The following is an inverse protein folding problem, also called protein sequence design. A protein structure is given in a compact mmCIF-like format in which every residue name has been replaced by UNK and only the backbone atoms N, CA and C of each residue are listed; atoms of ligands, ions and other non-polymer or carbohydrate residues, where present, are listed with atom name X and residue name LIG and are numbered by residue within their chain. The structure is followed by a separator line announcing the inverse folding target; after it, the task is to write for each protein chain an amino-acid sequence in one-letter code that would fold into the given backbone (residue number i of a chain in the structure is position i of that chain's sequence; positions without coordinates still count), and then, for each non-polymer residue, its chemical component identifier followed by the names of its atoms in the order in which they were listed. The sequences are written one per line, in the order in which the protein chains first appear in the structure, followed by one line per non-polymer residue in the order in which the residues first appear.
data_IF_490542146517
#
_entry.id   IF_490542146517
#
_cell.length_a   1.000
_cell.length_b   1.000
_cell.length_c   1.000
_cell.angle_alpha   90.00
_cell.angle_beta   90.00
_cell.angle_gamma   90.00
#
_symmetry.space_group_name_H-M   'P 1'
#
loop_
_entity.id
_entity.type
_entity.pdbx_description
1 polymer ?
#
# COMPACT_ATOMS: atom_id res chain seq x y z
N UNK A 1 -34.76 20.00 59.15
CA UNK A 1 -33.02 19.73 58.95
C UNK A 1 -32.63 17.94 59.82
N UNK A 2 -32.16 17.42 58.90
CA UNK A 2 -31.82 15.96 59.02
C UNK A 2 -30.83 15.81 59.69
N UNK A 3 -30.66 15.18 60.74
CA UNK A 3 -29.50 14.63 61.88
C UNK A 3 -30.27 13.11 61.97
N UNK A 4 -29.09 12.18 62.44
CA UNK A 4 -29.15 10.96 62.82
C UNK A 4 -28.08 9.61 62.04
N UNK A 5 -27.10 9.97 63.12
CA UNK A 5 -25.99 8.62 63.00
C UNK A 5 -26.63 7.91 63.83
N UNK A 6 -26.31 6.63 63.59
CA UNK A 6 -25.96 5.13 64.68
C UNK A 6 -26.52 5.06 65.83
N UNK A 7 -27.19 4.39 66.19
CA UNK A 7 -26.28 2.64 67.26
C UNK A 7 -27.16 1.80 67.41
N UNK A 8 -26.37 0.31 67.90
CA UNK A 8 -26.47 -0.88 67.95
C UNK A 8 -28.03 -1.23 68.83
N UNK A 9 -28.47 -2.43 68.78
CA UNK A 9 -28.00 -3.94 69.11
C UNK A 9 -29.26 -4.95 68.90
N UNK A 10 -28.94 -5.98 68.90
CA UNK A 10 -28.53 -7.42 69.53
C UNK A 10 -29.58 -8.12 68.88
N UNK A 11 -30.38 -8.77 68.47
CA UNK A 11 -30.83 -10.33 68.89
C UNK A 11 -30.86 -11.59 68.06
N UNK A 12 -29.71 -12.74 67.95
CA UNK A 12 -29.54 -13.70 68.23
C UNK A 12 -30.26 -14.98 67.78
N UNK A 13 -29.48 -15.64 67.01
CA UNK A 13 -29.65 -17.26 65.81
C UNK A 13 -30.16 -18.18 67.30
N UNK A 14 -31.67 -18.95 66.59
CA UNK A 14 -31.48 -20.24 67.26
C UNK A 14 -32.17 -20.85 66.15
N UNK A 15 -32.59 -21.98 65.97
CA UNK A 15 -32.60 -23.10 65.66
C UNK A 15 -33.15 -24.25 65.15
N UNK A 16 -32.41 -25.60 64.59
CA UNK A 16 -32.36 -26.16 63.77
C UNK A 16 -34.06 -26.85 62.81
N UNK A 17 -33.62 -27.27 61.77
CA UNK A 17 -33.93 -29.04 60.98
C UNK A 17 -33.55 -28.94 59.81
N UNK A 18 -33.04 -30.15 58.90
CA UNK A 18 -32.97 -31.65 59.16
C UNK A 18 -32.96 -31.90 57.50
N UNK A 19 -32.39 -32.60 57.49
CA UNK A 19 -32.64 -34.13 55.88
C UNK A 19 -34.10 -33.89 55.33
N UNK A 20 -34.18 -33.94 53.86
CA UNK A 20 -34.20 -34.70 53.07
C UNK A 20 -34.54 -34.79 51.72
N UNK A 21 -34.12 -35.40 51.02
CA UNK A 21 -34.83 -36.16 49.37
C UNK A 21 -35.39 -35.67 48.36
N UNK A 22 -35.20 -35.01 47.45
CA UNK A 22 -35.88 -35.80 46.19
C UNK A 22 -37.26 -35.46 46.08
N UNK A 23 -37.53 -35.00 44.84
CA UNK A 23 -38.37 -35.27 43.85
C UNK A 23 -38.10 -34.18 42.34
N UNK A 24 -37.72 -34.94 41.57
CA UNK A 24 -38.16 -34.86 39.83
C UNK A 24 -38.98 -34.36 38.98
N UNK A 25 -38.41 -33.74 38.16
CA UNK A 25 -39.07 -33.09 36.56
C UNK A 25 -39.19 -31.71 36.95
N UNK A 26 -38.86 -30.63 36.39
CA UNK A 26 -39.34 -30.55 34.80
C UNK A 26 -38.36 -29.91 34.12
N UNK A 27 -37.82 -30.12 32.90
CA UNK A 27 -36.77 -29.65 32.21
C UNK A 27 -37.79 -29.09 31.02
N UNK A 28 -37.67 -27.41 31.37
CA UNK A 28 -37.68 -26.44 30.25
C UNK A 28 -36.81 -26.44 29.12
N UNK A 29 -36.72 -26.28 28.10
CA UNK A 29 -35.60 -26.70 26.90
C UNK A 29 -36.14 -25.03 26.56
N UNK A 30 -35.34 -24.05 27.21
CA UNK A 30 -35.35 -22.55 26.43
C UNK A 30 -34.19 -22.36 24.64
N UNK A 31 -35.09 -22.90 23.98
CA UNK A 31 -34.49 -22.28 22.82
C UNK A 31 -34.24 -21.12 22.76
N UNK A 32 -32.87 -20.91 22.74
CA UNK A 32 -32.12 -19.40 22.41
C UNK A 32 -32.45 -19.16 21.05
N UNK A 33 -32.83 -18.13 20.55
CA UNK A 33 -33.28 -17.54 19.43
C UNK A 33 -31.44 -17.00 19.07
N UNK A 34 -30.76 -16.84 18.23
CA UNK A 34 -29.72 -16.28 18.01
C UNK A 34 -30.01 -14.57 17.77
N UNK A 35 -29.42 -13.62 18.48
CA UNK A 35 -29.56 -12.01 18.39
C UNK A 35 -28.88 -12.01 17.00
N UNK A 36 -30.11 -11.40 16.26
CA UNK A 36 -29.77 -10.65 14.89
C UNK A 36 -28.25 -10.44 14.78
N UNK A 37 -27.97 -9.28 16.33
CA UNK A 37 -27.08 -8.56 16.09
C UNK A 37 -25.35 -9.58 16.18
N UNK A 38 -25.59 -11.28 16.52
CA UNK A 38 -24.01 -11.96 16.45
C UNK A 38 -24.55 -12.76 15.10
N UNK A 39 -25.43 -12.46 14.31
CA UNK A 39 -25.08 -12.43 12.75
C UNK A 39 -24.87 -12.07 12.05
N UNK A 40 -25.11 -10.19 11.80
CA UNK A 40 -24.46 -9.44 11.50
C UNK A 40 -22.78 -9.49 11.95
N UNK A 41 -22.69 -9.82 12.89
CA UNK A 41 -20.93 -9.18 13.53
C UNK A 41 -20.62 -10.47 12.94
N UNK A 42 -20.87 -11.92 12.69
CA UNK A 42 -20.10 -13.26 12.36
C UNK A 42 -19.85 -12.82 10.50
N UNK A 43 -21.47 -12.14 10.25
CA UNK A 43 -20.98 -12.00 8.54
C UNK A 43 -20.00 -11.11 8.32
N UNK A 44 -20.23 -9.97 9.09
CA UNK A 44 -18.64 -8.60 8.45
C UNK A 44 -17.81 -8.88 8.55
N UNK A 45 -17.63 -9.95 10.07
CA UNK A 45 -16.24 -10.58 10.17
C UNK A 45 -15.75 -11.43 8.97
N UNK A 46 -16.51 -12.24 8.38
CA UNK A 46 -16.13 -13.06 7.91
C UNK A 46 -15.71 -12.83 6.06
N UNK A 47 -16.81 -11.63 5.55
CA UNK A 47 -16.77 -10.86 4.74
C UNK A 47 -15.27 -10.27 4.28
N UNK A 48 -14.77 -9.36 5.30
CA UNK A 48 -13.81 -8.75 5.78
C UNK A 48 -12.63 -9.14 5.27
N UNK A 49 -12.67 -10.14 6.24
CA UNK A 49 -11.65 -11.68 6.02
C UNK A 49 -11.35 -12.28 4.69
N UNK A 50 -12.38 -12.92 3.90
CA UNK A 50 -12.54 -12.75 2.51
C UNK A 50 -11.83 -12.35 1.90
N UNK A 51 -12.01 -10.90 1.94
CA UNK A 51 -11.42 -9.34 0.89
C UNK A 51 -10.30 -9.47 1.59
N UNK A 52 -9.79 -9.31 2.74
CA UNK A 52 -8.44 -9.43 2.84
C UNK A 52 -7.54 -10.58 2.68
N UNK A 53 -8.26 -11.81 2.24
CA UNK A 53 -7.20 -12.85 1.68
C UNK A 53 -7.32 -12.45 0.38
N UNK A 54 -8.71 -12.23 -0.78
CA UNK A 54 -8.64 -11.79 -1.95
C UNK A 54 -7.37 -10.87 -2.28
N UNK A 55 -7.27 -10.00 -1.21
CA UNK A 55 -6.31 -8.68 -1.52
C UNK A 55 -5.04 -9.32 -1.27
N UNK A 56 -4.58 -9.93 -0.18
CA UNK A 56 -3.20 -10.42 0.12
C UNK A 56 -3.00 -11.32 -1.53
N UNK A 57 -3.72 -12.25 -1.67
CA UNK A 57 -4.03 -13.04 -2.75
C UNK A 57 -3.21 -12.38 -4.30
N UNK A 58 -4.05 -11.43 -4.56
CA UNK A 58 -3.70 -10.54 -5.22
C UNK A 58 -2.85 -9.69 -5.71
N UNK A 59 -2.27 -9.28 -4.14
CA UNK A 59 -1.08 -8.81 -3.91
C UNK A 59 0.62 -9.54 -4.40
N UNK A 60 0.19 -11.11 -3.53
CA UNK A 60 1.19 -11.84 -3.72
C UNK A 60 1.15 -12.40 -5.13
N UNK A 61 0.32 -12.46 -6.03
CA UNK A 61 0.69 -12.58 -7.34
C UNK A 61 1.05 -11.97 -7.88
N UNK A 62 0.08 -10.48 -8.28
CA UNK A 62 1.18 -9.17 -8.74
C UNK A 62 2.78 -8.84 -8.23
N UNK A 63 2.99 -9.64 -7.14
CA UNK A 63 4.18 -9.47 -6.84
C UNK A 63 5.59 -10.30 -7.64
N UNK A 64 4.74 -11.85 -7.52
CA UNK A 64 5.42 -12.82 -8.25
C UNK A 64 5.11 -12.60 -9.53
N UNK A 65 4.66 -11.83 -10.86
CA UNK A 65 4.66 -11.67 -12.02
C UNK A 65 5.45 -10.27 -12.10
N UNK A 66 5.50 -9.32 -11.04
CA UNK A 66 6.36 -8.65 -11.57
C UNK A 66 8.04 -8.86 -11.27
N UNK A 67 8.24 -9.81 -10.27
CA UNK A 67 9.85 -9.90 -10.05
C UNK A 67 10.07 -11.01 -11.22
N UNK A 68 9.28 -11.52 -12.15
CA UNK A 68 9.97 -12.07 -13.39
C UNK A 68 10.46 -10.80 -14.76
N UNK A 69 9.85 -9.59 -14.23
CA UNK A 69 10.35 -8.28 -15.10
C UNK A 69 11.51 -7.60 -14.40
N UNK A 70 11.38 -7.29 -13.01
CA UNK A 70 12.25 -6.70 -12.30
C UNK A 70 12.65 -7.47 -11.06
N UNK A 71 13.63 -8.52 -11.04
CA UNK A 71 14.21 -9.35 -9.83
C UNK A 71 14.54 -8.09 -8.74
N UNK A 72 14.26 -6.79 -8.50
CA UNK A 72 14.80 -6.19 -7.43
C UNK A 72 13.67 -5.57 -6.66
N UNK A 73 12.53 -6.22 -7.38
CA UNK A 73 11.20 -5.87 -6.37
C UNK A 73 11.51 -6.02 -4.82
N UNK A 74 10.98 -5.42 -4.10
CA UNK A 74 10.96 -5.76 -2.87
C UNK A 74 9.58 -5.46 -1.73
N UNK A 75 8.82 -5.09 -2.07
CA UNK A 75 7.99 -4.56 -2.14
C UNK A 75 6.66 -3.70 -2.86
N UNK A 76 5.37 -4.47 -3.01
CA UNK A 76 4.17 -4.12 -3.71
C UNK A 76 3.88 -3.12 -2.95
N UNK A 77 3.68 -1.34 -3.18
CA UNK A 77 3.60 -0.73 -2.70
C UNK A 77 1.74 0.04 -3.07
N UNK A 78 1.71 -0.11 -4.40
CA UNK A 78 0.41 0.26 -4.73
C UNK A 78 -0.22 -0.59 -6.00
N UNK A 79 -1.07 -0.62 -6.57
CA UNK A 79 -1.90 -1.35 -7.62
C UNK A 79 -3.45 -0.53 -7.95
N UNK A 80 -3.07 0.18 -9.74
CA UNK A 80 -4.37 0.33 -10.08
C UNK A 80 -4.93 -1.01 -11.17
N UNK A 81 -6.22 -0.57 -11.38
CA UNK A 81 -6.45 -2.11 -12.20
C UNK A 81 -6.43 -1.33 -13.69
N UNK A 82 -6.57 -0.33 -13.69
CA UNK A 82 -6.16 0.06 -16.00
C UNK A 82 -5.68 1.26 -15.71
N UNK A 83 -4.77 1.62 -16.56
CA UNK A 83 -4.03 2.77 -16.98
C UNK A 83 -3.65 2.76 -18.28
N UNK A 84 -3.40 4.05 -18.73
CA UNK A 84 -3.09 4.34 -20.51
C UNK A 84 -2.17 5.49 -20.36
N UNK A 85 -1.08 4.79 -20.85
CA UNK A 85 0.38 5.86 -20.84
C UNK A 85 0.21 6.28 -22.72
N UNK A 86 0.31 7.81 -22.16
CA UNK A 86 0.68 9.23 -22.83
C UNK A 86 1.88 8.93 -22.70
N UNK A 87 2.75 9.33 -24.01
CA UNK A 87 4.00 10.23 -24.44
C UNK A 87 3.97 11.86 -25.16
N UNK A 88 4.59 12.20 -24.42
CA UNK A 88 4.47 14.10 -24.91
C UNK A 88 5.74 14.00 -25.61
N UNK A 89 5.32 14.77 -27.03
CA UNK A 89 6.35 14.20 -28.05
C UNK A 89 7.16 15.22 -28.26
N UNK A 90 7.61 15.79 -29.49
CA UNK A 90 8.73 16.97 -29.69
C UNK A 90 7.64 18.06 -30.38
N UNK A 91 6.50 17.58 -31.18
CA UNK A 91 5.93 18.84 -31.32
C UNK A 91 4.44 19.21 -30.17
N UNK A 92 5.12 19.18 -29.24
CA UNK A 92 4.35 19.46 -28.07
C UNK A 92 2.75 18.34 -27.76
N UNK A 93 2.47 17.70 -28.36
CA UNK A 93 1.29 16.84 -28.04
C UNK A 93 1.31 15.70 -27.45
N UNK A 94 -0.03 15.25 -26.75
CA UNK A 94 -0.01 14.20 -26.32
C UNK A 94 -0.21 12.98 -27.84
N UNK A 95 0.78 12.10 -27.50
CA UNK A 95 0.65 10.71 -28.31
C UNK A 95 0.02 9.40 -27.40
N UNK A 96 -0.84 9.40 -27.99
CA UNK A 96 -1.48 7.80 -26.98
C UNK A 96 -0.60 6.57 -27.28
N UNK A 97 -0.28 5.68 -26.23
CA UNK A 97 1.12 4.79 -26.47
C UNK A 97 -0.02 3.83 -26.85
N UNK A 98 1.03 2.17 -27.22
CA UNK A 98 0.01 0.97 -26.88
C UNK A 98 -0.41 0.31 -25.78
N UNK A 99 0.77 0.96 -24.51
CA UNK A 99 0.55 0.30 -23.33
C UNK A 99 -0.90 1.20 -22.51
N UNK A 100 -1.46 -0.45 -22.53
CA UNK A 100 -2.77 -0.04 -21.57
C UNK A 100 -2.81 -0.93 -20.61
N UNK A 101 -3.24 -1.28 -19.41
CA UNK A 101 -3.44 -2.01 -18.46
C UNK A 101 -3.11 -2.45 -16.99
N UNK A 102 -2.18 -2.99 -16.35
CA UNK A 102 -2.86 -2.71 -14.56
C UNK A 102 -1.25 -2.19 -14.40
N UNK A 103 -1.29 -0.88 -13.56
CA UNK A 103 -0.26 -0.31 -13.35
C UNK A 103 0.18 -1.06 -11.65
N UNK A 104 1.30 -1.01 -11.76
CA UNK A 104 1.94 -1.27 -10.15
C UNK A 104 3.28 -0.05 -9.91
N UNK A 105 2.91 0.51 -8.75
CA UNK A 105 3.95 1.10 -8.12
C UNK A 105 4.78 0.13 -6.82
N UNK A 106 6.29 -0.05 -6.62
CA UNK A 106 6.78 -0.79 -5.94
C UNK A 106 8.06 0.07 -5.22
N UNK A 107 8.64 -0.64 -3.89
CA UNK A 107 9.89 -0.67 -3.80
C UNK A 107 10.93 -1.44 -4.34
N UNK A 108 11.85 -1.18 -4.40
CA UNK A 108 13.01 -1.52 -5.17
C UNK A 108 14.11 -2.49 -3.91
N UNK A 109 14.86 -3.45 -4.41
CA UNK A 109 16.34 -3.48 -3.40
C UNK A 109 16.87 -2.77 -4.42
N UNK A 110 17.86 -1.65 -4.15
CA UNK A 110 19.16 -0.64 -5.34
C UNK A 110 20.13 -1.10 -3.98
N UNK A 111 21.33 -0.72 -4.64
CA UNK A 111 22.81 -0.85 -4.44
C UNK A 111 23.56 0.97 -4.22
N UNK A 112 23.78 1.31 -3.31
CA UNK A 112 23.98 2.88 -3.20
C UNK A 112 25.04 2.56 -3.73
N UNK A 113 25.71 3.89 -4.68
CA UNK A 113 26.97 3.98 -5.57
C UNK A 113 28.46 4.00 -4.25
N UNK A 114 29.22 2.89 -4.89
CA UNK A 114 30.56 3.06 -3.93
C UNK A 114 31.32 4.86 -4.07
N UNK A 115 32.07 5.27 -3.28
CA UNK A 115 32.36 6.51 -2.62
C UNK A 115 33.53 6.90 -4.01
N UNK A 116 33.09 7.90 -4.81
CA UNK A 116 34.02 7.70 -5.68
C UNK A 116 33.98 7.33 -7.19
N UNK A 117 32.84 6.60 -7.43
CA UNK A 117 32.01 5.48 -8.57
C UNK A 117 31.66 6.55 -9.48
N UNK A 118 32.21 6.59 -10.58
CA UNK A 118 31.67 7.57 -11.83
C UNK A 118 30.04 6.91 -12.29
N UNK A 119 29.32 7.40 -12.36
CA UNK A 119 27.68 7.11 -12.51
C UNK A 119 27.36 7.12 -13.89
N UNK A 120 27.19 6.44 -14.53
CA UNK A 120 26.83 6.77 -16.03
C UNK A 120 24.78 5.88 -16.40
N UNK A 121 24.57 5.83 -17.50
CA UNK A 121 23.16 5.49 -17.97
C UNK A 121 22.94 4.18 -16.99
N UNK A 122 24.26 3.17 -17.12
CA UNK A 122 23.64 1.68 -17.10
C UNK A 122 23.60 1.59 -15.29
N UNK A 123 24.53 2.54 -14.77
CA UNK A 123 24.56 2.62 -12.83
C UNK A 123 22.85 3.31 -12.98
N UNK A 124 22.32 3.75 -13.38
CA UNK A 124 20.83 4.77 -13.11
C UNK A 124 20.05 3.40 -12.54
N UNK A 125 19.55 2.25 -13.40
CA UNK A 125 19.05 0.86 -13.13
C UNK A 125 19.10 0.50 -11.89
N UNK A 126 19.90 0.36 -11.22
CA UNK A 126 20.81 0.00 -10.04
C UNK A 126 20.41 1.14 -8.62
N UNK A 127 20.52 2.53 -9.30
CA UNK A 127 19.92 3.64 -8.11
C UNK A 127 18.58 3.46 -7.95
N UNK A 128 17.87 3.27 -8.68
CA UNK A 128 16.10 3.55 -8.96
C UNK A 128 15.47 2.45 -7.65
N UNK A 129 15.04 3.46 -6.71
CA UNK A 129 14.36 2.70 -5.33
C UNK A 129 13.35 2.74 -5.10
N UNK A 130 12.57 3.05 -6.48
CA UNK A 130 11.13 2.57 -6.79
C UNK A 130 11.02 2.25 -8.45
N UNK A 131 10.37 1.53 -8.14
CA UNK A 131 9.44 0.84 -9.95
C UNK A 131 8.52 1.17 -10.53
N UNK A 132 7.64 2.03 -11.51
CA UNK A 132 6.63 1.84 -11.96
C UNK A 132 6.30 0.58 -13.20
N UNK A 133 5.39 -0.04 -13.40
CA UNK A 133 5.57 -0.99 -13.97
C UNK A 133 3.69 -1.01 -14.47
N UNK A 134 3.70 -0.78 -15.62
CA UNK A 134 2.34 -1.27 -16.65
C UNK A 134 2.55 -2.72 -17.13
N UNK A 135 1.59 -3.20 -16.70
CA UNK A 135 1.44 -5.20 -16.96
C UNK A 135 0.73 -4.76 -18.32
N UNK A 136 0.86 -4.63 -19.92
CA UNK A 136 0.41 -4.65 -20.49
C UNK A 136 -0.61 -5.69 -21.08
N UNK A 137 -1.81 -5.20 -21.36
CA UNK A 137 -2.68 -6.07 -21.99
C UNK A 137 -3.44 -6.59 -23.43
N UNK A 138 -2.30 -5.58 -23.79
CA UNK A 138 -2.58 -5.75 -25.45
C UNK A 138 -1.09 -6.53 -25.99
N UNK A 139 -0.33 -6.37 -25.47
CA UNK A 139 0.94 -6.93 -26.00
C UNK A 139 2.35 -7.10 -24.82
N UNK A 140 3.31 -8.27 -24.80
CA UNK A 140 4.32 -8.91 -24.25
C UNK A 140 4.80 -7.83 -23.39
N UNK A 141 5.04 -6.71 -24.08
CA UNK A 141 5.83 -5.86 -23.77
C UNK A 141 5.05 -4.80 -22.53
N UNK A 142 5.67 -4.79 -21.27
CA UNK A 142 5.33 -3.74 -20.31
C UNK A 142 6.25 -2.83 -20.36
N UNK A 143 5.25 -1.52 -19.95
CA UNK A 143 6.38 -0.12 -19.70
C UNK A 143 6.94 -0.03 -18.22
N UNK A 144 7.90 0.28 -18.03
CA UNK A 144 8.44 0.82 -17.18
C UNK A 144 9.36 2.03 -16.94
N UNK A 145 9.28 2.30 -15.88
CA UNK A 145 9.72 3.88 -15.25
C UNK A 145 10.01 3.58 -13.66
N UNK A 146 11.77 4.08 -13.84
CA UNK A 146 12.46 4.23 -12.46
C UNK A 146 12.52 5.25 -11.58
N UNK A 147 12.14 5.06 -10.38
CA UNK A 147 11.77 6.31 -9.67
C UNK A 147 13.31 7.02 -8.91
N UNK A 148 13.51 7.84 -8.45
CA UNK A 148 14.67 8.43 -7.94
C UNK A 148 14.34 9.71 -7.02
N UNK A 149 14.94 9.34 -5.79
CA UNK A 149 14.16 10.15 -4.92
C UNK A 149 15.45 11.47 -5.07
N UNK A 150 14.72 12.98 -5.49
CA UNK A 150 15.82 14.07 -5.93
C UNK A 150 16.64 14.36 -4.93
N UNK A 151 16.93 14.11 -3.76
CA UNK A 151 17.76 14.39 -3.23
C UNK A 151 19.20 13.66 -3.55
N UNK A 152 18.81 12.36 -4.02
CA UNK A 152 19.72 11.17 -4.49
C UNK A 152 20.22 11.94 -5.81
N UNK A 153 19.34 12.07 -6.83
CA UNK A 153 19.58 12.35 -7.94
C UNK A 153 20.80 13.53 -7.92
N UNK A 154 20.08 14.94 -7.67
CA UNK A 154 21.18 15.90 -7.08
C UNK A 154 22.37 15.71 -6.50
N UNK A 155 22.74 14.88 -5.45
CA UNK A 155 23.78 14.56 -4.94
C UNK A 155 24.92 13.85 -6.18
N UNK A 156 24.40 12.70 -6.76
CA UNK A 156 25.03 11.74 -7.48
C UNK A 156 24.87 12.41 -9.02
N UNK A 157 24.10 13.13 -9.74
CA UNK A 157 24.19 13.88 -11.31
C UNK A 157 24.22 15.34 -10.88
N UNK A 158 24.72 15.50 -10.48
CA UNK A 158 24.49 17.25 -10.03
C UNK A 158 24.53 18.09 -11.30
N UNK A 159 24.90 17.51 -12.77
CA UNK A 159 25.07 18.21 -13.72
C UNK A 159 23.44 17.45 -14.81
N UNK A 160 23.21 16.58 -14.14
CA UNK A 160 21.61 15.36 -14.82
C UNK A 160 22.72 14.16 -15.16
N UNK A 161 21.43 13.38 -15.55
CA UNK A 161 22.38 12.13 -16.45
C UNK A 161 22.79 12.21 -17.87
N UNK A 162 23.89 11.99 -17.80
CA UNK A 162 24.57 12.65 -19.26
C UNK A 162 24.76 13.91 -19.49
N UNK A 163 24.97 14.54 -18.49
CA UNK A 163 24.95 15.84 -18.61
C UNK A 163 24.03 16.67 -19.80
N UNK A 164 22.31 16.46 -19.51
CA UNK A 164 21.74 16.42 -20.14
C UNK A 164 20.68 17.93 -18.90
N UNK A 165 21.27 17.72 -18.45
CA UNK A 165 21.06 19.14 -17.19
C UNK A 165 19.55 19.28 -16.24
N UNK A 166 18.80 17.90 -16.56
CA UNK A 166 17.29 17.00 -15.75
C UNK A 166 18.07 16.79 -14.07
N UNK A 167 18.56 17.30 -12.94
CA UNK A 167 18.74 16.85 -12.15
C UNK A 167 17.53 16.44 -10.97
N UNK A 168 16.43 16.66 -11.66
CA UNK A 168 15.08 15.76 -10.75
C UNK A 168 14.21 15.50 -11.97
N UNK A 169 13.38 14.29 -11.44
CA UNK A 169 12.19 14.20 -11.97
C UNK A 169 11.41 14.92 -11.13
N UNK A 170 10.17 15.22 -11.76
CA UNK A 170 8.81 15.60 -11.17
C UNK A 170 7.37 14.67 -11.82
N UNK A 171 6.34 15.40 -10.85
CA UNK A 171 5.30 14.28 -11.17
C UNK A 171 4.59 15.86 -10.86
N UNK A 172 3.46 16.22 -11.81
CA UNK A 172 2.09 16.84 -11.69
C UNK A 172 1.16 16.08 -11.83
N UNK A 173 -0.27 16.88 -11.69
CA UNK A 173 -1.32 16.23 -11.48
C UNK A 173 -2.41 17.46 -12.46
N UNK A 174 -2.56 17.03 -14.04
CA UNK A 174 -3.59 18.04 -14.78
C UNK A 174 -4.76 17.51 -15.19
N UNK A 175 -5.91 18.36 -14.43
CA UNK A 175 -7.09 17.19 -14.87
C UNK A 175 -7.11 15.80 -14.48
N UNK A 176 -6.97 14.66 -15.65
CA UNK A 176 -7.44 13.13 -15.49
C UNK A 176 -6.02 12.56 -15.92
N UNK A 177 -4.80 13.55 -15.70
CA UNK A 177 -3.52 13.00 -16.39
C UNK A 177 -2.56 13.45 -14.97
N UNK A 178 -2.09 12.30 -14.78
CA UNK A 178 -0.86 12.47 -13.79
C UNK A 178 0.26 12.47 -14.70
N UNK A 179 0.97 13.68 -15.13
CA UNK A 179 2.38 14.10 -15.65
C UNK A 179 3.73 13.50 -15.09
N UNK A 180 4.28 12.51 -15.56
CA UNK A 180 5.84 12.61 -14.72
C UNK A 180 6.91 12.98 -15.96
N UNK A 181 7.54 13.95 -15.59
CA UNK A 181 8.88 14.04 -16.35
C UNK A 181 10.00 13.20 -15.64
N UNK A 182 10.64 11.92 -16.20
CA UNK A 182 11.89 11.78 -16.29
C UNK A 182 13.75 11.92 -15.96
N UNK A 183 13.89 11.43 -15.59
CA UNK A 183 15.84 11.81 -15.55
C UNK A 183 16.52 12.15 -16.65
N UNK A 184 15.95 11.33 -17.95
CA UNK A 184 16.75 11.51 -19.48
C UNK A 184 15.69 12.97 -19.96
N UNK A 185 14.59 13.02 -19.36
CA UNK A 185 13.47 14.36 -19.98
C UNK A 185 12.36 13.65 -20.81
N UNK A 186 12.12 12.48 -21.16
CA UNK A 186 10.95 12.05 -21.30
C UNK A 186 9.85 12.51 -20.38
N UNK A 187 8.79 12.67 -20.90
CA UNK A 187 7.26 13.27 -20.38
C UNK A 187 6.32 12.23 -20.84
N UNK A 188 5.83 11.57 -19.43
CA UNK A 188 4.65 10.69 -19.87
C UNK A 188 3.57 11.10 -19.10
N UNK A 189 2.59 10.83 -19.71
CA UNK A 189 1.12 10.75 -19.40
C UNK A 189 0.28 9.78 -18.47
N UNK A 190 -0.07 9.68 -17.15
CA UNK A 190 -1.20 8.22 -16.91
C UNK A 190 -2.43 8.70 -16.96
N UNK A 191 -2.97 8.06 -17.79
CA UNK A 191 -4.26 8.36 -17.43
C UNK A 191 -4.69 7.00 -16.62
N UNK A 192 -5.30 7.38 -15.69
CA UNK A 192 -5.77 6.22 -14.39
C UNK A 192 -7.42 6.38 -14.55
N UNK A 193 -7.83 4.83 -14.57
CA UNK A 193 -9.40 4.92 -14.84
C UNK A 193 -10.24 5.32 -13.22
N UNK A 194 -9.78 5.11 -12.26
CA UNK A 194 -10.62 5.46 -10.89
C UNK A 194 -9.61 6.88 -10.33
N UNK A 195 -10.77 7.53 -10.57
CA UNK A 195 -10.02 9.04 -9.78
C UNK A 195 -9.08 8.81 -8.30
N UNK A 196 -10.18 7.78 -7.60
CA UNK A 196 -9.67 7.83 -6.25
C UNK A 196 -8.36 7.12 -6.42
N UNK A 197 -7.58 6.17 -7.22
CA UNK A 197 -6.34 5.87 -7.63
C UNK A 197 -5.83 6.63 -7.90
N UNK A 198 -6.24 7.41 -8.97
CA UNK A 198 -5.28 8.66 -9.37
C UNK A 198 -4.86 9.28 -8.23
N UNK A 199 -5.72 10.30 -7.17
CA UNK A 199 -5.08 10.98 -6.46
C UNK A 199 -4.06 9.91 -5.52
N UNK A 200 -4.44 8.72 -4.83
CA UNK A 200 -3.45 8.04 -4.03
C UNK A 200 -1.85 7.51 -4.42
N UNK A 201 -2.35 7.40 -5.85
CA UNK A 201 -1.16 7.13 -6.89
C UNK A 201 -0.42 8.38 -7.06
N UNK A 202 -0.94 9.42 -7.65
CA UNK A 202 -0.17 10.82 -7.18
C UNK A 202 0.51 11.61 -5.96
N UNK A 203 -0.18 11.37 -5.10
CA UNK A 203 0.64 11.42 -3.87
C UNK A 203 1.75 10.49 -3.69
N UNK A 204 1.86 9.34 -3.63
CA UNK A 204 2.52 7.92 -3.51
C UNK A 204 3.82 8.46 -4.19
N UNK A 205 4.20 9.10 -5.77
CA UNK A 205 4.97 9.08 -6.62
C UNK A 205 5.69 10.43 -5.82
N UNK A 206 4.41 11.24 -5.85
CA UNK A 206 5.04 12.77 -5.32
C UNK A 206 6.28 12.89 -4.00
N UNK A 207 5.59 11.91 -3.20
CA UNK A 207 6.22 11.20 -1.48
C UNK A 207 7.53 10.56 -2.13
N UNK A 208 7.46 9.65 -3.20
CA UNK A 208 8.91 8.74 -3.50
C UNK A 208 9.91 10.04 -4.21
N UNK A 209 9.09 10.94 -4.91
CA UNK A 209 10.44 11.98 -5.23
C UNK A 209 10.84 12.82 -4.39
N UNK A 210 10.09 13.39 -3.21
CA UNK A 210 9.89 14.39 -2.23
C UNK A 210 11.11 13.66 -1.07
N UNK A 211 10.58 12.63 -1.04
CA UNK A 211 11.51 12.15 0.60
C UNK A 211 12.59 11.32 0.36
N UNK A 212 13.20 10.99 1.71
CA UNK A 212 14.50 10.86 1.63
C UNK A 212 13.20 8.64 1.48
N UNK A 213 14.20 7.35 1.13
CA UNK A 213 13.71 6.26 1.01
C UNK A 213 13.56 6.03 2.38
N UNK A 214 12.47 5.52 2.79
CA UNK A 214 11.80 4.70 3.54
C UNK A 214 13.19 3.82 3.77
N UNK A 215 14.35 3.98 4.39
CA UNK A 215 15.24 2.97 4.61
C UNK A 215 15.14 2.46 5.97
N UNK A 216 13.94 0.76 5.33
CA UNK A 216 14.15 0.13 6.45
C UNK A 216 15.30 -0.55 6.77
N UNK A 217 16.33 0.11 7.75
CA UNK A 217 17.33 -0.23 7.65
C UNK A 217 17.80 -1.82 7.68
N UNK A 218 18.73 -2.57 6.66
CA UNK A 218 18.89 -4.10 7.24
C UNK A 218 19.36 -3.60 8.93
N UNK A 219 18.24 -4.35 9.35
CA UNK A 219 18.26 -5.19 10.92
C UNK A 219 19.81 -5.71 10.61
N UNK A 220 20.84 -5.71 11.80
CA UNK A 220 22.34 -6.43 11.71
C UNK A 220 21.87 -8.07 11.38
N UNK A 221 22.38 -8.37 10.40
CA UNK A 221 23.00 -9.65 9.40
C UNK A 221 23.15 -10.50 11.06
N UNK A 222 22.04 -11.17 11.94
CA UNK A 222 22.67 -12.51 12.65
C UNK A 222 23.83 -13.39 11.87
#
# INVERSE_FOLDING_TARGET
MQAGKEDMTTKVLKTVRNKNLRVRGWEWKLVSKPSFFHFIMAETDTKISAKRALDLYKSTLNFNVISRYDPNIKQLLYTTSHCVIYKFDESQEWEKTDYQGTLALYLRDFTPPAPGEQLGLDQLQRLFCYGLILLNRQSPECFSLGLLPNKVTKHFFPTGVQNNGNVEMDVEMNDNLIIVKDLIGDIYGLWIFNESDRKKLYQLMEFCLKNDVPITAPGPSK
#
